data_IF_303112871905
#
_entry.id   IF_303112871905
#
_cell.length_a   1.000
_cell.length_b   1.000
_cell.length_c   1.000
_cell.angle_alpha   90.00
_cell.angle_beta   90.00
_cell.angle_gamma   90.00
#
_symmetry.space_group_name_H-M   'P 1'
#
loop_
_entity.id
_entity.type
_entity.pdbx_description
1 polymer ?
#
# COMPACT_ATOMS: atom_id res chain seq x y z
N UNK A 1 27.93 -6.33 -10.34
CA UNK A 1 26.93 -5.85 -8.88
C UNK A 1 25.29 -5.35 -9.30
N UNK A 2 25.59 -4.36 -10.12
CA UNK A 2 24.09 -3.57 -10.10
C UNK A 2 22.86 -4.38 -11.15
N UNK A 3 23.86 -5.26 -12.00
CA UNK A 3 22.55 -6.04 -12.93
C UNK A 3 21.92 -7.29 -12.18
N UNK A 4 22.37 -7.28 -11.06
CA UNK A 4 22.00 -8.76 -10.10
C UNK A 4 21.09 -7.82 -9.43
N UNK A 5 21.07 -6.97 -8.79
CA UNK A 5 19.85 -5.91 -7.43
C UNK A 5 18.96 -5.66 -8.78
N UNK A 6 18.98 -5.18 -9.80
CA UNK A 6 17.95 -4.68 -10.40
C UNK A 6 17.15 -5.76 -11.18
N UNK A 7 17.84 -6.80 -11.40
CA UNK A 7 17.27 -8.28 -11.66
C UNK A 7 16.59 -8.77 -10.70
N UNK A 8 16.82 -8.84 -8.98
CA UNK A 8 16.08 -9.35 -8.46
C UNK A 8 14.99 -8.59 -7.90
N UNK A 9 15.00 -7.40 -7.74
CA UNK A 9 13.95 -6.27 -7.76
C UNK A 9 12.98 -6.22 -8.85
N UNK A 10 13.09 -6.29 -10.36
CA UNK A 10 12.33 -6.62 -11.15
C UNK A 10 11.48 -8.16 -10.92
N UNK A 11 11.64 -9.06 -10.48
CA UNK A 11 11.41 -10.41 -10.17
C UNK A 11 10.95 -10.51 -9.05
N UNK A 12 11.22 -9.50 -8.14
CA UNK A 12 10.11 -9.48 -6.72
C UNK A 12 8.62 -8.83 -6.90
N UNK A 13 9.13 -7.92 -7.95
CA UNK A 13 7.83 -6.94 -8.35
C UNK A 13 6.88 -7.65 -9.38
N UNK A 14 7.42 -8.44 -10.29
CA UNK A 14 6.86 -9.18 -11.33
C UNK A 14 6.07 -10.31 -10.82
N UNK A 15 6.74 -11.05 -9.39
CA UNK A 15 6.11 -12.22 -8.48
C UNK A 15 4.69 -11.90 -7.34
N UNK A 16 5.26 -10.49 -7.34
CA UNK A 16 4.27 -10.17 -5.98
C UNK A 16 3.04 -9.51 -6.76
N UNK A 17 3.44 -9.18 -8.06
CA UNK A 17 1.97 -8.68 -8.55
C UNK A 17 1.15 -9.74 -9.59
N UNK A 18 2.00 -10.67 -9.83
CA UNK A 18 1.03 -12.09 -10.35
C UNK A 18 0.42 -12.96 -8.92
N UNK A 19 1.36 -13.50 -8.05
CA UNK A 19 0.73 -14.09 -6.81
C UNK A 19 0.14 -13.16 -6.01
N UNK A 20 0.10 -11.90 -6.12
CA UNK A 20 -0.19 -11.21 -5.21
C UNK A 20 0.05 -11.68 -3.39
N UNK A 21 1.04 -12.59 -3.44
CA UNK A 21 1.40 -12.59 -2.13
C UNK A 21 2.93 -12.05 -1.90
N UNK A 22 3.31 -11.14 -0.69
CA UNK A 22 4.49 -10.93 -0.40
C UNK A 22 5.41 -12.15 -0.64
N UNK A 23 6.82 -11.31 -1.43
CA UNK A 23 7.54 -12.35 -2.02
C UNK A 23 8.31 -13.16 -0.74
N UNK A 24 8.23 -12.26 0.82
CA UNK A 24 9.34 -12.94 1.65
C UNK A 24 8.60 -13.86 1.72
N UNK A 25 7.07 -14.35 2.01
CA UNK A 25 6.19 -14.99 2.24
C UNK A 25 6.23 -16.35 1.21
N UNK A 26 6.56 -16.23 0.18
CA UNK A 26 6.84 -16.79 -1.27
C UNK A 26 7.93 -17.59 -0.62
N UNK A 27 9.23 -17.22 -0.44
CA UNK A 27 10.41 -17.71 0.30
C UNK A 27 10.14 -19.26 0.95
N UNK A 28 8.96 -18.39 1.85
CA UNK A 28 8.65 -19.00 3.31
C UNK A 28 8.35 -20.10 2.65
N UNK A 29 7.24 -20.04 1.97
CA UNK A 29 6.30 -21.55 1.28
C UNK A 29 7.18 -22.33 0.82
N UNK A 30 8.44 -21.70 -0.02
CA UNK A 30 9.24 -22.71 -0.96
C UNK A 30 10.31 -23.18 0.13
N UNK A 31 10.69 -22.59 1.31
CA UNK A 31 11.62 -22.98 2.42
C UNK A 31 10.51 -24.09 3.15
N UNK A 32 9.31 -24.00 2.99
CA UNK A 32 8.30 -24.95 4.02
C UNK A 32 8.08 -26.38 3.28
N UNK A 33 8.35 -26.31 1.64
CA UNK A 33 8.32 -27.75 1.03
C UNK A 33 9.64 -28.42 0.49
N UNK A 34 10.50 -27.66 0.73
CA UNK A 34 11.86 -28.12 0.61
C UNK A 34 11.92 -29.10 1.56
N UNK A 35 11.95 -28.55 3.03
CA UNK A 35 12.14 -29.18 4.58
C UNK A 35 11.28 -30.54 4.29
N UNK A 36 9.85 -29.89 4.23
CA UNK A 36 8.73 -31.16 4.02
C UNK A 36 8.80 -31.96 3.28
N UNK A 37 9.46 -31.85 2.03
CA UNK A 37 10.15 -33.27 0.94
C UNK A 37 11.29 -33.61 1.11
N UNK A 38 11.95 -33.45 2.32
CA UNK A 38 13.31 -33.94 2.43
C UNK A 38 14.19 -33.77 1.96
N UNK A 39 14.17 -32.78 0.26
CA UNK A 39 15.02 -32.42 -0.30
C UNK A 39 16.06 -31.48 0.27
N UNK A 40 15.86 -30.81 1.49
CA UNK A 40 16.53 -29.71 1.96
C UNK A 40 17.58 -29.76 2.41
N UNK A 41 17.96 -31.24 2.93
CA UNK A 41 19.20 -31.44 3.01
C UNK A 41 20.64 -31.07 1.81
N UNK A 42 20.04 -31.81 1.01
CA UNK A 42 20.84 -32.22 -0.30
C UNK A 42 21.57 -30.32 -0.72
N UNK A 43 20.61 -29.21 -0.35
CA UNK A 43 20.75 -28.04 -1.00
C UNK A 43 21.42 -27.26 -0.17
N UNK A 44 21.61 -28.06 1.73
CA UNK A 44 22.28 -27.07 2.75
C UNK A 44 24.19 -27.77 2.59
N UNK A 45 23.98 -29.13 2.66
CA UNK A 45 25.19 -29.77 2.18
C UNK A 45 25.82 -29.25 0.92
N UNK A 46 25.48 -28.95 -0.47
CA UNK A 46 25.74 -28.37 -1.51
C UNK A 46 26.36 -26.69 -1.14
N UNK A 47 25.35 -26.22 -0.37
CA UNK A 47 25.96 -24.64 0.39
C UNK A 47 27.08 -24.41 1.18
N UNK A 48 27.02 -25.31 2.05
CA UNK A 48 27.42 -25.63 3.11
C UNK A 48 29.08 -26.19 3.01
N UNK A 49 28.87 -27.09 1.22
CA UNK A 49 30.45 -27.49 1.22
C UNK A 49 31.48 -26.66 0.98
N UNK A 50 31.23 -25.35 0.89
CA UNK A 50 32.36 -24.23 0.51
C UNK A 50 32.32 -23.59 2.48
N UNK A 51 34.14 -23.89 3.15
CA UNK A 51 34.33 -23.44 4.54
C UNK A 51 33.82 -22.23 4.65
N UNK A 52 34.50 -21.27 4.18
CA UNK A 52 34.20 -19.57 4.15
C UNK A 52 32.96 -19.16 4.10
N UNK A 53 31.42 -19.80 2.94
CA UNK A 53 30.60 -19.64 3.16
C UNK A 53 29.71 -20.29 4.28
N UNK A 54 30.11 -21.12 5.05
CA UNK A 54 29.56 -22.25 6.10
C UNK A 54 29.93 -20.76 7.58
N UNK A 55 30.90 -20.28 7.52
CA UNK A 55 31.70 -19.95 8.26
C UNK A 55 31.21 -18.41 8.62
N UNK A 56 30.61 -17.56 7.43
CA UNK A 56 29.93 -16.50 7.09
C UNK A 56 28.33 -16.99 7.71
N UNK A 57 27.96 -17.95 7.43
CA UNK A 57 26.46 -18.18 7.62
C UNK A 57 26.31 -18.55 8.84
N UNK A 58 27.21 -19.14 9.96
CA UNK A 58 27.09 -19.50 11.03
C UNK A 58 27.09 -17.86 12.35
N UNK A 59 27.95 -17.32 12.07
CA UNK A 59 28.51 -15.80 11.95
C UNK A 59 27.07 -15.10 11.79
N UNK A 60 26.40 -14.70 10.74
CA UNK A 60 25.63 -14.27 10.99
C UNK A 60 24.01 -15.04 11.12
N UNK A 61 23.60 -16.29 11.79
CA UNK A 61 23.02 -16.77 12.13
C UNK A 61 22.96 -16.49 13.72
N UNK A 62 24.49 -16.93 14.26
CA UNK A 62 24.75 -16.37 15.72
C UNK A 62 24.68 -15.10 15.96
N UNK A 63 24.46 -13.40 15.09
CA UNK A 63 24.33 -12.46 15.44
C UNK A 63 23.03 -12.90 15.18
N UNK A 64 22.12 -13.24 14.61
CA UNK A 64 20.66 -13.49 14.90
C UNK A 64 20.11 -14.36 15.60
N UNK A 65 20.75 -15.21 16.08
CA UNK A 65 20.44 -15.98 17.04
C UNK A 65 20.26 -14.79 18.65
N UNK A 66 21.35 -13.74 18.80
CA UNK A 66 21.24 -12.85 20.11
C UNK A 66 19.92 -12.24 20.03
N UNK A 67 19.30 -11.69 18.59
CA UNK A 67 18.17 -10.88 18.85
C UNK A 67 17.02 -11.88 18.82
N UNK A 68 17.01 -13.37 18.35
CA UNK A 68 15.83 -14.10 18.93
C UNK A 68 15.63 -14.69 20.39
N UNK A 69 17.09 -15.24 21.03
CA UNK A 69 17.06 -15.11 22.28
C UNK A 69 16.60 -14.68 22.93
N UNK A 70 16.90 -13.38 22.92
CA UNK A 70 16.67 -11.76 23.41
C UNK A 70 15.11 -11.35 23.43
N UNK A 71 14.55 -11.97 22.41
CA UNK A 71 13.20 -11.32 21.38
C UNK A 71 12.00 -10.83 22.76
N UNK A 72 11.82 -11.49 23.93
CA UNK A 72 11.17 -11.04 24.88
C UNK A 72 11.47 -9.78 25.13
N UNK A 73 12.87 -9.69 25.79
CA UNK A 73 13.36 -8.27 26.29
C UNK A 73 13.30 -7.07 25.76
N UNK A 74 13.54 -7.40 23.64
CA UNK A 74 13.23 -6.78 22.79
C UNK A 74 12.46 -5.90 23.06
N UNK A 75 11.63 -6.89 22.87
CA UNK A 75 9.79 -6.41 22.68
C UNK A 75 10.00 -5.55 23.85
N UNK A 76 9.88 -5.59 24.91
CA UNK A 76 9.82 -4.82 26.54
C UNK A 76 10.42 -4.27 26.22
N UNK A 77 11.65 -3.77 25.76
CA UNK A 77 12.74 -2.76 26.04
C UNK A 77 12.07 -1.54 24.65
N UNK A 78 11.23 -2.15 23.45
CA UNK A 78 10.70 -1.03 22.39
C UNK A 78 9.64 -1.09 23.02
N UNK A 79 8.47 -1.65 23.53
CA UNK A 79 7.03 -0.99 23.95
C UNK A 79 7.32 0.48 25.14
N UNK A 80 8.47 -0.10 26.10
CA UNK A 80 8.96 0.78 27.61
C UNK A 80 9.49 1.95 26.38
N UNK A 81 10.09 1.83 25.41
CA UNK A 81 10.59 2.80 24.74
C UNK A 81 9.27 3.70 24.26
N UNK A 82 8.69 2.94 23.03
CA UNK A 82 6.94 3.88 22.98
C UNK A 82 6.55 4.71 24.45
N UNK A 83 6.02 3.66 25.19
CA UNK A 83 5.25 4.53 26.07
C UNK A 83 6.51 5.82 26.90
N UNK A 84 7.54 5.70 26.87
CA UNK A 84 8.34 7.20 27.39
C UNK A 84 8.41 7.78 26.72
N UNK A 85 8.08 7.84 25.09
CA UNK A 85 8.09 9.06 24.47
C UNK A 85 6.49 9.54 24.06
N UNK A 86 5.60 8.65 24.48
CA UNK A 86 4.19 9.37 24.59
C UNK A 86 3.95 9.90 25.79
N UNK A 87 4.76 9.94 27.01
CA UNK A 87 4.63 10.09 28.36
C UNK A 87 5.88 11.42 28.43
N UNK A 88 6.72 11.94 27.82
CA UNK A 88 7.74 12.57 27.49
C UNK A 88 6.77 13.53 26.75
N UNK A 89 5.86 13.04 25.78
CA UNK A 89 5.23 14.46 24.71
C UNK A 89 4.11 14.62 25.99
N UNK A 90 3.19 13.79 26.49
CA UNK A 90 2.30 14.38 27.24
C UNK A 90 2.88 15.42 28.14
N UNK A 91 4.16 15.07 29.04
CA UNK A 91 4.36 16.14 30.27
C UNK A 91 5.72 17.03 30.00
N UNK A 92 6.26 16.55 29.01
CA UNK A 92 7.39 17.78 29.10
C UNK A 92 7.40 18.82 27.43
N UNK A 93 7.94 19.77 27.74
CA UNK A 93 7.96 20.22 26.18
C UNK A 93 9.34 19.87 25.29
N UNK A 94 9.87 18.78 25.95
CA UNK A 94 11.41 18.27 25.11
C UNK A 94 10.68 18.44 23.57
N UNK A 95 10.02 17.89 22.95
CA UNK A 95 9.49 17.71 21.75
C UNK A 95 9.26 19.29 20.95
N UNK A 96 9.42 20.59 21.49
CA UNK A 96 9.57 21.93 21.12
C UNK A 96 10.70 21.66 20.89
N UNK A 97 11.87 20.97 21.01
CA UNK A 97 12.92 21.00 20.16
C UNK A 97 13.49 20.25 19.04
N UNK A 98 12.12 20.01 18.93
CA UNK A 98 12.10 19.20 17.20
C UNK A 98 12.06 19.99 16.16
N UNK A 99 12.30 19.74 15.15
CA UNK A 99 11.96 20.69 13.53
C UNK A 99 11.21 21.16 13.30
N UNK A 100 10.68 21.96 13.13
CA UNK A 100 9.14 22.28 12.69
C UNK A 100 9.30 21.48 11.11
N UNK A 101 7.46 21.56 11.28
CA UNK A 101 7.07 20.75 10.09
C UNK A 101 7.70 21.10 8.77
N UNK A 102 8.15 20.29 7.68
CA UNK A 102 8.99 20.79 6.37
C UNK A 102 7.76 20.34 5.01
N UNK A 103 7.32 21.32 4.61
CA UNK A 103 6.47 21.27 3.24
C UNK A 103 7.47 21.40 2.16
N UNK A 104 7.37 20.60 1.46
CA UNK A 104 8.08 20.02 0.04
C UNK A 104 7.48 20.76 -0.97
N UNK A 105 7.66 21.19 -2.18
CA UNK A 105 7.07 21.52 -3.32
C UNK A 105 6.36 20.99 -3.88
N UNK A 106 6.08 19.41 -3.68
CA UNK A 106 5.20 18.55 -4.45
C UNK A 106 4.04 18.33 -3.36
N UNK A 107 3.82 19.12 -2.81
CA UNK A 107 2.70 19.44 -1.19
C UNK A 107 2.84 18.36 -0.33
N UNK A 108 4.12 17.53 -0.15
CA UNK A 108 4.14 16.75 1.12
C UNK A 108 4.52 17.42 2.42
N UNK A 109 4.34 17.24 3.41
CA UNK A 109 4.68 17.76 4.70
C UNK A 109 5.49 16.74 5.53
N UNK A 110 6.69 16.83 5.97
CA UNK A 110 7.24 16.07 6.92
C UNK A 110 7.58 16.46 8.47
N UNK A 111 6.46 16.15 8.79
CA UNK A 111 6.29 16.46 10.44
C UNK A 111 7.21 15.53 11.56
N UNK A 112 7.99 16.08 12.33
CA UNK A 112 8.82 15.13 13.59
C UNK A 112 7.56 14.79 14.49
N UNK A 113 6.74 14.35 14.76
CA UNK A 113 5.73 13.80 15.73
C UNK A 113 6.03 12.28 16.95
N UNK A 114 5.47 12.73 18.00
CA UNK A 114 5.88 11.17 18.50
C UNK A 114 4.92 9.92 18.27
N UNK A 115 3.70 10.37 17.40
CA UNK A 115 3.25 9.35 16.69
C UNK A 115 3.57 8.59 15.81
N UNK A 116 4.71 9.13 14.99
CA UNK A 116 5.60 8.57 14.01
C UNK A 116 6.45 7.96 14.48
N UNK A 117 7.27 8.29 15.30
CA UNK A 117 8.26 7.55 16.00
C UNK A 117 7.41 6.12 17.01
N UNK A 118 6.68 6.49 17.42
CA UNK A 118 5.72 5.60 17.99
C UNK A 118 5.49 4.37 16.96
N UNK A 119 4.97 4.43 16.07
CA UNK A 119 4.89 4.02 14.39
C UNK A 119 5.41 2.95 14.02
N UNK A 120 7.00 3.94 14.26
CA UNK A 120 8.04 3.14 13.63
C UNK A 120 8.83 2.24 14.00
N UNK A 121 8.69 2.40 16.09
CA UNK A 121 8.98 1.12 16.26
C UNK A 121 8.06 0.28 16.17
N UNK A 122 6.65 0.48 16.50
CA UNK A 122 5.45 -0.67 16.48
C UNK A 122 6.19 -1.44 14.87
N UNK A 123 6.43 -0.95 13.87
CA UNK A 123 6.82 -1.14 12.72
C UNK A 123 8.20 -2.17 12.60
N UNK A 124 8.74 -1.39 13.38
CA UNK A 124 10.05 -2.38 13.84
C UNK A 124 9.74 -3.70 14.39
N UNK A 125 8.80 -3.95 15.55
CA UNK A 125 8.78 -5.27 15.92
C UNK A 125 7.88 -6.05 14.69
N UNK A 126 7.00 -5.29 13.89
CA UNK A 126 6.32 -6.25 13.53
C UNK A 126 6.71 -6.88 12.34
N UNK A 127 8.27 -6.56 11.58
CA UNK A 127 9.55 -6.16 10.43
C UNK A 127 10.30 -7.77 11.37
N UNK A 128 10.82 -7.48 12.65
CA UNK A 128 11.39 -8.53 13.68
C UNK A 128 10.40 -9.47 13.97
N UNK A 129 8.85 -9.83 13.46
CA UNK A 129 8.26 -10.93 13.76
C UNK A 129 7.88 -11.78 12.08
N UNK A 130 8.58 -10.80 11.71
CA UNK A 130 7.87 -11.54 9.93
C UNK A 130 8.96 -11.49 9.38
N UNK A 131 9.47 -10.40 8.04
CA UNK A 131 10.65 -10.65 7.32
C UNK A 131 11.95 -11.06 7.86
N UNK A 132 12.35 -10.67 9.23
CA UNK A 132 13.22 -10.55 9.84
C UNK A 132 13.22 -12.08 9.99
N UNK A 133 12.71 -12.58 10.61
CA UNK A 133 12.36 -14.00 11.24
C UNK A 133 12.54 -14.96 9.88
N UNK A 134 11.50 -14.64 9.00
CA UNK A 134 11.81 -15.99 7.49
C UNK A 134 13.05 -15.82 7.25
N UNK A 135 13.75 -14.29 7.55
CA UNK A 135 15.22 -14.94 6.91
C UNK A 135 16.28 -15.74 8.00
N UNK A 136 15.62 -15.16 9.29
CA UNK A 136 16.90 -16.38 10.13
C UNK A 136 16.08 -17.81 9.63
N UNK A 137 14.85 -17.90 10.13
CA UNK A 137 14.44 -19.17 9.50
C UNK A 137 15.10 -19.69 8.48
N UNK A 138 15.42 -18.84 7.43
CA UNK A 138 16.21 -19.50 5.78
C UNK A 138 17.68 -19.41 6.28
N UNK A 139 17.90 -18.94 6.82
CA UNK A 139 19.60 -19.10 7.56
C UNK A 139 19.64 -20.66 8.51
N UNK A 140 19.02 -20.57 9.12
CA UNK A 140 18.97 -21.96 9.65
C UNK A 140 18.36 -23.16 9.16
N UNK A 141 17.92 -23.18 7.72
CA UNK A 141 17.21 -24.10 7.00
C UNK A 141 18.82 -24.00 5.93
N UNK A 142 19.80 -23.40 5.51
CA UNK A 142 20.74 -23.26 4.57
C UNK A 142 21.65 -23.99 5.54
N UNK A 143 21.96 -23.45 6.75
CA UNK A 143 22.88 -24.02 7.76
C UNK A 143 22.79 -25.52 7.71
N UNK A 144 21.59 -25.79 8.37
CA UNK A 144 21.43 -27.35 9.01
C UNK A 144 19.50 -27.59 8.61
N UNK A 145 19.11 -28.50 7.94
CA UNK A 145 17.49 -28.40 7.90
C UNK A 145 17.29 -29.61 9.05
N UNK A 146 18.17 -30.16 9.83
CA UNK A 146 18.19 -31.13 11.00
C UNK A 146 17.66 -30.28 12.04
N UNK A 147 17.55 -28.86 11.97
CA UNK A 147 16.97 -27.91 13.00
C UNK A 147 15.87 -28.00 13.38
N UNK A 148 14.72 -28.46 11.70
CA UNK A 148 13.46 -28.56 11.88
C UNK A 148 12.27 -29.87 12.04
N UNK A 149 11.43 -30.20 12.55
CA UNK A 149 10.86 -31.14 12.66
C UNK A 149 9.16 -30.92 11.91
N UNK A 150 8.54 -31.91 11.11
CA UNK A 150 7.40 -31.82 10.93
C UNK A 150 6.36 -32.70 11.46
N UNK A 151 5.97 -31.72 12.27
CA UNK A 151 4.29 -32.00 13.08
C UNK A 151 3.09 -31.07 12.68
N UNK A 152 2.31 -32.22 12.51
CA UNK A 152 0.92 -32.20 12.27
C UNK A 152 0.72 -31.30 10.90
N UNK A 153 1.78 -32.07 9.79
CA UNK A 153 1.62 -31.43 8.88
C UNK A 153 2.65 -29.73 8.63
N UNK A 154 2.59 -29.65 9.67
CA UNK A 154 3.30 -28.03 9.60
C UNK A 154 5.41 -28.31 10.04
N UNK A 155 5.81 -27.38 10.11
CA UNK A 155 7.39 -27.48 10.19
C UNK A 155 7.51 -26.14 11.85
N UNK A 156 8.29 -27.00 12.17
CA UNK A 156 8.93 -26.46 13.25
C UNK A 156 10.24 -26.59 13.71
N UNK A 157 10.96 -25.71 14.76
CA UNK A 157 12.14 -26.10 15.17
C UNK A 157 12.29 -27.12 16.25
N UNK A 158 13.19 -27.62 16.38
CA UNK A 158 13.60 -28.74 17.17
C UNK A 158 14.06 -28.64 18.04
N UNK A 159 13.00 -28.49 19.38
CA UNK A 159 13.82 -29.18 20.70
C UNK A 159 14.82 -28.12 21.32
N UNK A 160 14.58 -26.77 22.12
CA UNK A 160 15.07 -26.47 23.01
C UNK A 160 14.31 -25.09 23.69
N UNK A 161 14.78 -24.62 24.96
CA UNK A 161 13.57 -24.08 25.61
C UNK A 161 13.17 -22.58 24.97
N UNK A 162 14.71 -21.90 24.19
CA UNK A 162 14.00 -21.36 23.35
C UNK A 162 13.35 -21.17 21.84
N UNK A 163 13.14 -22.41 21.81
CA UNK A 163 12.60 -22.74 20.25
C UNK A 163 10.70 -22.48 20.88
N UNK A 164 10.21 -22.55 21.98
CA UNK A 164 8.61 -22.23 22.34
C UNK A 164 8.05 -20.58 21.59
N UNK A 165 9.25 -19.51 22.04
CA UNK A 165 9.47 -18.42 20.85
C UNK A 165 9.17 -18.69 19.76
N UNK A 166 10.01 -19.26 18.96
CA UNK A 166 10.42 -19.32 17.37
C UNK A 166 9.30 -20.01 16.65
N UNK A 167 8.79 -21.29 17.80
CA UNK A 167 7.55 -21.85 17.01
C UNK A 167 6.23 -21.07 17.27
N UNK A 168 5.87 -20.35 18.61
CA UNK A 168 5.00 -19.38 18.15
C UNK A 168 5.29 -18.12 17.05
N UNK A 169 6.15 -18.02 16.83
CA UNK A 169 6.56 -17.13 15.65
C UNK A 169 6.43 -18.00 14.19
N UNK A 170 6.45 -18.85 14.44
CA UNK A 170 6.14 -19.74 13.13
C UNK A 170 4.50 -20.10 13.02
N UNK A 171 3.90 -19.83 13.99
CA UNK A 171 2.28 -20.41 13.78
C UNK A 171 2.27 -18.68 13.48
N UNK A 172 2.58 -17.79 13.85
CA UNK A 172 1.99 -16.38 13.67
C UNK A 172 2.20 -16.33 11.53
N UNK A 173 3.29 -16.51 11.69
CA UNK A 173 3.65 -16.45 9.95
C UNK A 173 2.60 -17.61 9.24
N UNK A 174 2.44 -18.52 9.79
CA UNK A 174 1.42 -19.41 9.41
C UNK A 174 -0.02 -18.55 9.02
N UNK A 175 -0.22 -17.91 10.37
CA UNK A 175 -1.51 -17.42 10.22
C UNK A 175 -1.58 -16.67 9.06
N UNK A 176 -0.67 -15.49 9.20
CA UNK A 176 -0.32 -14.45 7.99
C UNK A 176 -0.16 -14.64 6.83
N UNK A 177 0.41 -15.91 6.24
CA UNK A 177 0.43 -16.73 5.15
C UNK A 177 -0.67 -17.33 4.73
N UNK A 178 -1.91 -17.40 5.52
CA UNK A 178 -2.99 -18.38 5.31
C UNK A 178 -3.92 -16.62 5.15
N UNK A 179 -3.42 -15.86 5.42
CA UNK A 179 -4.42 -14.75 4.90
C UNK A 179 -3.94 -13.82 3.95
N UNK A 180 -2.86 -14.02 3.16
CA UNK A 180 -2.71 -13.52 1.74
C UNK A 180 -3.09 -14.73 0.92
N UNK A 181 -2.53 -16.31 1.09
CA UNK A 181 -3.30 -16.33 0.22
C UNK A 181 -4.56 -16.37 -0.17
N UNK A 182 -5.65 -16.36 1.32
CA UNK A 182 -7.44 -15.70 0.98
C UNK A 182 -6.82 -14.65 0.42
N UNK A 183 -6.53 -13.73 0.36
CA UNK A 183 -6.43 -12.48 -0.16
C UNK A 183 -6.32 -12.75 -1.71
N UNK A 184 -5.24 -13.92 -1.90
CA UNK A 184 -4.88 -13.54 -3.41
C UNK A 184 -5.69 -14.15 -4.34
N UNK A 185 -6.43 -15.34 -3.61
CA UNK A 185 -7.61 -15.79 -4.10
C UNK A 185 -8.65 -14.82 -4.41
N UNK A 186 -9.16 -13.76 -3.78
CA UNK A 186 -10.46 -13.49 -4.19
C UNK A 186 -10.28 -11.97 -4.39
N UNK A 187 -9.09 -11.63 -4.26
CA UNK A 187 -8.40 -10.31 -4.82
C UNK A 187 -8.09 -10.22 -6.63
N UNK A 188 -9.00 -10.25 -7.41
CA UNK A 188 -8.93 -9.58 -8.76
C UNK A 188 -8.39 -8.10 -9.03
N UNK A 189 -7.43 -7.96 -9.22
CA UNK A 189 -6.78 -6.56 -9.56
C UNK A 189 -6.99 -6.99 -10.99
N UNK A 190 -7.68 -6.24 -12.24
CA UNK A 190 -7.73 -6.28 -13.59
C UNK A 190 -7.32 -4.11 -13.91
N UNK A 191 -6.71 -4.54 -14.24
CA UNK A 191 -6.23 -2.88 -15.80
C UNK A 191 -7.62 -2.07 -16.05
N UNK A 192 -8.00 -1.78 -15.02
CA UNK A 192 -9.02 -0.88 -15.57
C UNK A 192 -9.36 0.16 -16.75
N UNK A 193 -9.78 -0.60 -17.63
CA UNK A 193 -9.40 0.04 -19.14
C UNK A 193 -10.58 1.09 -19.39
N UNK A 194 -11.72 1.51 -18.35
CA UNK A 194 -12.73 2.01 -17.95
C UNK A 194 -11.70 3.30 -18.48
N UNK A 195 -12.23 4.58 -19.57
CA UNK A 195 -12.35 5.93 -19.38
C UNK A 195 -13.40 6.64 -18.70
N UNK A 196 -13.63 5.93 -17.45
CA UNK A 196 -14.49 6.16 -16.20
C UNK A 196 -13.52 5.98 -14.77
N UNK A 197 -13.81 7.18 -14.03
CA UNK A 197 -12.83 7.05 -12.88
C UNK A 197 -14.56 7.00 -11.95
N UNK A 198 -14.20 6.36 -10.65
CA UNK A 198 -15.39 6.90 -9.55
C UNK A 198 -15.18 8.03 -9.36
N UNK A 199 -16.48 9.23 -8.88
CA UNK A 199 -15.89 10.49 -8.45
C UNK A 199 -15.54 10.37 -6.96
N UNK A 200 -14.64 10.97 -6.95
CA UNK A 200 -13.86 10.23 -5.40
C UNK A 200 -12.94 11.75 -4.70
N UNK A 201 -12.92 11.61 -3.92
CA UNK A 201 -11.69 12.54 -3.16
C UNK A 201 -9.80 12.18 -3.22
N UNK A 202 -9.94 10.89 -3.76
CA UNK A 202 -8.70 10.50 -3.68
C UNK A 202 -7.50 11.25 -4.88
N UNK A 203 -8.24 12.25 -5.46
CA UNK A 203 -7.70 12.92 -6.83
C UNK A 203 -7.66 14.31 -6.20
N UNK A 204 -6.08 14.95 -5.91
CA UNK A 204 -5.81 16.27 -5.86
C UNK A 204 -5.69 16.62 -7.18
N UNK A 205 -6.77 18.08 -7.38
CA UNK A 205 -7.37 18.95 -8.14
C UNK A 205 -6.02 20.16 -8.36
N UNK A 206 -5.97 20.07 -9.29
CA UNK A 206 -4.46 20.74 -9.78
C UNK A 206 -5.56 22.41 -10.47
N UNK A 207 -6.07 21.92 -11.61
CA UNK A 207 -6.95 22.99 -12.09
C UNK A 207 -8.09 22.50 -12.73
N UNK A 208 -9.42 23.17 -12.43
CA UNK A 208 -10.64 23.12 -13.32
C UNK A 208 -10.96 24.51 -13.65
N UNK A 209 -11.82 23.81 -15.07
CA UNK A 209 -12.68 24.55 -15.85
C UNK A 209 -13.99 24.20 -15.97
N UNK A 210 -14.79 25.34 -16.21
CA UNK A 210 -16.31 24.73 -16.72
C UNK A 210 -16.95 24.94 -17.73
N UNK A 211 -17.79 24.54 -18.77
CA UNK A 211 -18.46 25.18 -19.87
C UNK A 211 -19.51 24.63 -19.32
N UNK A 212 -20.19 25.71 -19.38
CA UNK A 212 -21.91 25.52 -19.65
C UNK A 212 -22.65 25.46 -20.59
N UNK A 213 -23.49 24.93 -21.20
CA UNK A 213 -24.69 25.26 -21.80
C UNK A 213 -25.98 25.17 -21.39
N UNK A 214 -27.24 25.49 -22.25
CA UNK A 214 -28.35 25.40 -21.55
C UNK A 214 -28.43 24.41 -20.75
N UNK A 215 -28.17 22.83 -21.08
CA UNK A 215 -28.48 22.13 -21.14
C UNK A 215 -27.58 21.02 -20.26
N UNK A 216 -26.54 21.61 -19.99
CA UNK A 216 -25.52 20.67 -19.03
C UNK A 216 -24.49 21.77 -19.24
N UNK A 217 -23.92 21.22 -17.40
CA UNK A 217 -22.53 21.71 -17.40
C UNK A 217 -21.43 20.41 -17.11
N UNK A 218 -20.47 21.04 -17.92
CA UNK A 218 -19.07 20.04 -17.93
C UNK A 218 -18.03 20.76 -17.20
N UNK A 219 -17.22 20.05 -15.95
CA UNK A 219 -16.05 20.60 -15.54
C UNK A 219 -15.08 19.39 -16.51
N UNK A 220 -14.10 19.91 -16.80
CA UNK A 220 -12.82 19.51 -16.79
C UNK A 220 -11.27 19.97 -15.89
N UNK A 221 -10.87 19.08 -15.31
CA UNK A 221 -9.71 18.84 -14.39
C UNK A 221 -8.86 18.08 -14.77
N UNK A 222 -7.48 18.81 -14.37
CA UNK A 222 -6.08 18.50 -14.39
C UNK A 222 -5.91 18.10 -12.56
N UNK A 223 -5.62 16.16 -12.65
CA UNK A 223 -6.26 15.83 -11.09
C UNK A 223 -4.76 15.16 -11.29
N UNK A 224 -4.03 14.65 -10.00
CA UNK A 224 -3.07 14.14 -9.82
C UNK A 224 -3.43 12.76 -8.76
N UNK A 225 -2.58 11.73 -9.19
CA UNK A 225 -3.55 10.62 -8.00
C UNK A 225 -2.45 10.86 -6.79
N UNK A 226 -3.28 11.33 -5.12
CA UNK A 226 -2.98 11.66 -3.93
C UNK A 226 -2.11 10.77 -3.45
N UNK A 227 -2.02 9.19 -3.62
CA UNK A 227 -0.94 8.38 -3.26
C UNK A 227 -0.31 8.27 -3.80
N UNK A 228 -0.11 7.80 -4.83
CA UNK A 228 1.14 7.52 -5.69
C UNK A 228 1.61 8.89 -6.26
N UNK A 229 1.40 9.71 -6.22
CA UNK A 229 1.63 10.87 -7.01
C UNK A 229 2.59 10.90 -8.50
N UNK A 230 2.55 9.88 -9.15
CA UNK A 230 3.04 9.34 -9.94
C UNK A 230 2.40 9.63 -11.59
N UNK A 231 1.55 9.88 -11.52
CA UNK A 231 0.13 9.72 -12.44
C UNK A 231 -0.87 11.30 -12.61
N UNK A 232 -0.71 12.00 -13.78
CA UNK A 232 -1.79 13.45 -13.80
C UNK A 232 -2.71 12.42 -15.04
N UNK A 233 -3.87 13.18 -14.59
CA UNK A 233 -4.93 12.98 -15.26
C UNK A 233 -6.11 13.94 -15.71
N UNK A 234 -6.63 13.86 -16.84
CA UNK A 234 -7.23 14.69 -17.61
C UNK A 234 -8.52 14.17 -17.45
N UNK A 235 -9.49 15.02 -16.54
CA UNK A 235 -10.70 14.75 -16.57
C UNK A 235 -11.95 15.21 -16.63
N UNK A 236 -12.85 14.64 -16.83
CA UNK A 236 -14.12 15.58 -17.42
C UNK A 236 -15.63 14.62 -16.46
N UNK A 237 -16.03 15.86 -15.81
CA UNK A 237 -17.17 15.25 -15.35
C UNK A 237 -18.45 15.81 -15.21
N UNK A 238 -19.11 15.84 -15.66
CA UNK A 238 -20.70 16.08 -15.89
C UNK A 238 -21.35 16.42 -14.35
N UNK A 239 -21.55 18.04 -14.25
CA UNK A 239 -21.83 18.32 -12.31
C UNK A 239 -23.18 18.99 -12.40
N UNK A 240 -23.92 19.49 -14.13
CA UNK A 240 -25.39 19.46 -14.15
C UNK A 240 -25.78 19.00 -15.62
N UNK A 241 -27.51 18.57 -15.24
CA UNK A 241 -28.26 18.29 -16.28
C UNK A 241 -29.39 18.78 -16.53
N UNK A 242 -30.36 19.05 -17.20
CA UNK A 242 -31.49 19.16 -17.74
C UNK A 242 -32.29 18.24 -17.42
N UNK A 243 -33.45 18.17 -16.50
CA UNK A 243 -34.24 17.18 -16.22
C UNK A 243 -35.76 17.88 -16.09
N UNK A 244 -36.52 17.37 -16.43
CA UNK A 244 -38.19 17.33 -16.55
C UNK A 244 -38.84 17.20 -15.14
N UNK A 245 -39.02 18.40 -14.22
CA UNK A 245 -39.89 18.08 -12.97
C UNK A 245 -40.99 18.54 -13.10
N UNK A 246 -41.84 17.77 -12.27
CA UNK A 246 -43.27 18.60 -12.22
C UNK A 246 -43.53 19.43 -10.89
N UNK A 247 -43.66 20.19 -11.05
CA UNK A 247 -43.87 21.46 -10.21
C UNK A 247 -45.29 21.57 -9.87
N UNK A 248 -46.04 21.81 -8.53
CA UNK A 248 -47.10 21.90 -8.25
C UNK A 248 -47.16 23.41 -8.12
N UNK A 249 -47.93 23.91 -8.85
CA UNK A 249 -48.03 25.50 -8.65
C UNK A 249 -49.19 25.68 -7.43
N UNK A 250 -48.76 26.81 -6.37
CA UNK A 250 -49.32 27.56 -5.50
C UNK A 250 -50.11 28.57 -6.48
N UNK A 251 -51.41 28.60 -5.94
CA UNK A 251 -53.26 29.25 -6.11
C UNK A 251 -53.24 29.25 -7.48
N UNK A 252 -54.03 28.33 -7.81
CA UNK A 252 -55.47 28.12 -8.16
C UNK A 252 -56.83 27.36 -7.47
N UNK A 253 -57.36 28.80 -7.91
CA UNK A 253 -58.80 27.74 -6.68
C UNK A 253 -59.57 27.12 -7.96
N UNK A 254 -59.54 26.04 -7.79
CA UNK A 254 -60.07 24.67 -8.52
C UNK A 254 -58.99 24.27 -9.55
N UNK A 255 -58.56 23.00 -9.20
CA UNK A 255 -57.85 22.38 -10.15
C UNK A 255 -56.18 22.23 -9.82
N UNK A 256 -55.65 21.37 -9.35
CA UNK A 256 -54.12 20.60 -8.93
C UNK A 256 -53.66 20.76 -10.46
N UNK A 257 -53.22 21.82 -10.83
CA UNK A 257 -52.80 21.71 -12.13
C UNK A 257 -51.31 21.69 -12.30
N UNK A 258 -50.55 20.13 -12.32
CA UNK A 258 -49.13 20.03 -12.05
C UNK A 258 -48.87 20.33 -13.78
N UNK A 259 -47.65 21.47 -13.97
CA UNK A 259 -46.90 21.34 -14.62
C UNK A 259 -45.40 20.93 -14.84
N UNK A 260 -44.91 20.53 -15.70
CA UNK A 260 -43.97 19.67 -16.20
C UNK A 260 -43.15 20.84 -16.67
N UNK A 261 -41.95 21.07 -16.61
CA UNK A 261 -40.77 21.87 -16.75
C UNK A 261 -39.67 21.69 -16.40
N UNK A 262 -38.50 21.83 -17.74
CA UNK A 262 -37.28 21.65 -17.75
C UNK A 262 -36.22 22.46 -17.03
N UNK A 263 -35.76 21.47 -15.88
CA UNK A 263 -34.83 22.50 -14.95
C UNK A 263 -33.76 21.78 -14.92
N UNK A 264 -32.50 23.06 -15.01
CA UNK A 264 -31.21 22.40 -14.70
C UNK A 264 -30.81 22.12 -13.25
N UNK A 265 -30.55 20.77 -13.16
CA UNK A 265 -30.30 20.78 -11.96
C UNK A 265 -28.83 19.75 -11.78
N UNK A 266 -28.26 19.91 -10.46
CA UNK A 266 -27.07 19.76 -9.79
C UNK A 266 -26.96 18.37 -9.56
N UNK A 267 -25.68 17.29 -9.68
CA UNK A 267 -25.97 15.89 -10.11
C UNK A 267 -25.38 16.00 -8.78
N UNK A 268 -25.48 15.40 -7.67
CA UNK A 268 -25.06 14.86 -6.53
C UNK A 268 -23.68 14.02 -6.81
N UNK A 269 -22.82 14.75 -5.98
CA UNK A 269 -21.16 14.12 -5.98
C UNK A 269 -21.45 12.49 -5.88
N UNK A 270 -22.56 12.01 -5.36
CA UNK A 270 -22.53 10.44 -5.16
C UNK A 270 -23.12 9.56 -6.69
N UNK A 271 -23.19 10.75 -7.64
CA UNK A 271 -23.46 10.28 -8.64
C UNK A 271 -22.74 10.37 -9.97
N UNK A 272 -22.03 10.83 -9.28
CA UNK A 272 -20.66 11.97 -10.55
C UNK A 272 -19.31 10.68 -10.85
N UNK A 273 -19.18 10.78 -12.15
CA UNK A 273 -18.02 10.04 -12.85
C UNK A 273 -17.32 11.06 -13.73
N UNK A 274 -15.79 10.53 -13.07
CA UNK A 274 -14.89 11.28 -14.34
C UNK A 274 -14.18 10.78 -15.58
N UNK A 275 -14.59 11.29 -16.30
CA UNK A 275 -14.33 10.35 -17.52
C UNK A 275 -12.69 10.87 -17.79
N UNK A 276 -12.05 9.64 -17.93
CA UNK A 276 -10.50 9.88 -18.33
C UNK A 276 -10.44 10.52 -20.08
N UNK A 277 -9.72 11.52 -20.15
CA UNK A 277 -9.92 12.08 -21.39
C UNK A 277 -8.19 11.69 -21.86
N UNK A 278 -7.16 12.27 -20.91
CA UNK A 278 -5.89 11.71 -21.10
C UNK A 278 -5.32 11.67 -19.85
N UNK A 279 -3.98 10.80 -19.45
CA UNK A 279 -3.24 10.25 -18.63
C UNK A 279 -1.67 10.17 -19.33
N UNK A 280 -0.86 10.55 -18.36
CA UNK A 280 0.00 10.84 -18.75
C UNK A 280 0.92 10.71 -17.34
N UNK A 281 2.32 10.18 -17.70
CA UNK A 281 3.24 10.69 -15.96
C UNK A 281 4.07 12.22 -16.12
N UNK A 282 4.13 12.97 -16.99
CA UNK A 282 4.34 14.26 -17.74
C UNK A 282 3.32 14.89 -17.41
N UNK A 283 3.39 15.98 -16.77
CA UNK A 283 2.38 16.94 -16.24
C UNK A 283 2.21 18.21 -17.55
N UNK A 284 3.39 18.66 -18.40
CA UNK A 284 3.22 19.61 -19.56
C UNK A 284 2.51 19.06 -20.89
N UNK A 285 2.22 17.47 -20.83
CA UNK A 285 1.47 16.93 -21.61
C UNK A 285 0.21 17.09 -21.87
N UNK A 286 -0.48 17.02 -20.17
CA UNK A 286 -1.66 17.11 -19.91
C UNK A 286 -2.18 18.32 -19.81
N UNK A 287 -1.37 19.30 -19.61
CA UNK A 287 -1.45 21.00 -19.10
C UNK A 287 -1.61 21.15 -21.09
N UNK A 288 -0.80 21.08 -21.90
CA UNK A 288 -0.53 21.37 -23.57
C UNK A 288 -2.13 21.30 -23.69
N UNK A 289 -2.89 19.79 -23.68
CA UNK A 289 -3.88 19.35 -23.56
C UNK A 289 -5.65 20.04 -23.02
N UNK A 290 -5.33 20.14 -21.96
CA UNK A 290 -5.68 20.97 -21.10
C UNK A 290 -5.81 22.66 -21.81
N UNK A 291 -5.20 23.38 -22.08
CA UNK A 291 -5.20 24.91 -22.32
C UNK A 291 -5.63 24.89 -24.05
N UNK A 292 -5.55 23.77 -24.89
CA UNK A 292 -6.39 23.63 -26.31
C UNK A 292 -7.30 23.99 -25.79
N UNK A 293 -7.82 22.78 -25.06
CA UNK A 293 -9.46 22.72 -24.80
C UNK A 293 -10.19 23.94 -23.95
N UNK A 294 -9.22 24.54 -23.16
CA UNK A 294 -9.97 25.74 -22.92
C UNK A 294 -9.92 26.68 -24.16
N UNK A 295 -8.86 26.78 -24.70
CA UNK A 295 -8.99 28.13 -25.75
C UNK A 295 -10.05 27.83 -26.72
N UNK A 296 -10.26 26.29 -27.03
CA UNK A 296 -11.71 25.96 -28.00
C UNK A 296 -13.08 26.48 -27.19
N UNK A 297 -13.03 26.49 -26.63
CA UNK A 297 -14.32 26.69 -25.70
C UNK A 297 -14.41 28.19 -25.06
N UNK A 298 -13.45 28.57 -25.15
CA UNK A 298 -13.26 29.97 -24.96
C UNK A 298 -12.79 31.15 -26.10
N UNK A 299 -12.38 30.88 -26.75
CA UNK A 299 -11.97 31.28 -27.95
C UNK A 299 -12.88 31.12 -29.18
N UNK A 300 -14.50 30.28 -29.17
CA UNK A 300 -15.59 30.83 -30.38
C UNK A 300 -15.46 32.76 -30.47
N UNK A 301 -15.43 33.14 -31.67
CA UNK A 301 -16.02 34.40 -31.98
C UNK A 301 -16.96 33.98 -32.23
N UNK A 302 -17.87 35.40 -31.25
CA UNK A 302 -19.26 35.62 -32.05
C UNK A 302 -19.55 36.13 -32.99
#
# INVERSE_FOLDING_TARGET
MNNIIVNWTKLKKITEETTKVPFTYLIFILLSVLIYSGKGQNISEIVTSNYIIKQILVLLTELLSLIYNNYIAIFVAIVLAAILILVLFWKTSVFNILPNDIEYTDGTVISWNPVSAAQRLFNLIVNLSTDCFICYYLLNFIINTKYFEVKYYLIFFKNSEIDNLLNILMVVNYIILLSFVLKALFVIKYKDTKRWLKFSSEYEVISSFSVSSEDDTIQYIVARDGYTFTNYYLLQVQTHKRQLKEMKGGLSIAGDSSRQEYIKEEIPLSKRSYRILDKGENLSDIVYYYDELKKKYFNVPD
#
